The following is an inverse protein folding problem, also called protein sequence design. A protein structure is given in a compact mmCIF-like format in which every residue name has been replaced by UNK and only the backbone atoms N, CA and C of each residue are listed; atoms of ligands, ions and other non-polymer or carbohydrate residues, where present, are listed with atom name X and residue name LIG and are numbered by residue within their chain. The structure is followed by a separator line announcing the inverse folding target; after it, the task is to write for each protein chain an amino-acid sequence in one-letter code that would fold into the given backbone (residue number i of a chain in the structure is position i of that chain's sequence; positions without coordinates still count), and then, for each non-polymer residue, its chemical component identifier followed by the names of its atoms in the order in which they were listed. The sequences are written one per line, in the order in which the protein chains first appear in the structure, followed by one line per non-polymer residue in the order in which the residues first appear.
data_IF_862432310889
#
_entry.id   IF_862432310889
#
_cell.length_a   1.000
_cell.length_b   1.000
_cell.length_c   1.000
_cell.angle_alpha   90.00
_cell.angle_beta   90.00
_cell.angle_gamma   90.00
#
_symmetry.space_group_name_H-M   'P 1'
#
loop_
_entity.id
_entity.type
_entity.pdbx_description
1 polymer ?
#
# COMPACT_ATOMS: atom_id res chain seq x y z
N UNK A 1 40.08 22.70 6.08
CA UNK A 1 40.64 22.82 4.45
C UNK A 1 40.04 21.26 4.85
N UNK A 2 38.37 20.70 4.18
CA UNK A 2 38.25 20.08 3.36
C UNK A 2 37.11 20.33 2.35
N UNK A 3 37.19 21.46 1.68
CA UNK A 3 36.13 21.64 0.67
C UNK A 3 35.01 20.46 -0.24
N UNK A 4 34.80 19.59 1.07
CA UNK A 4 33.89 18.84 0.07
C UNK A 4 32.87 19.48 -0.74
N UNK A 5 33.20 19.60 -2.60
CA UNK A 5 32.73 19.83 -3.63
C UNK A 5 31.78 19.07 -3.68
N UNK A 6 30.38 19.81 -3.26
CA UNK A 6 29.05 19.33 -3.73
C UNK A 6 28.85 19.81 -4.58
N UNK A 7 28.53 18.98 -5.73
CA UNK A 7 28.24 19.19 -7.20
C UNK A 7 26.65 19.33 -6.60
N UNK A 8 26.35 20.52 -7.34
CA UNK A 8 24.79 20.67 -7.35
C UNK A 8 23.83 19.53 -8.22
N UNK A 9 22.84 19.44 -8.21
CA UNK A 9 21.92 18.48 -8.90
C UNK A 9 22.16 18.16 -10.11
N UNK A 10 22.35 19.93 -10.68
CA UNK A 10 22.23 19.92 -12.12
C UNK A 10 23.51 19.66 -12.88
N UNK A 11 24.67 19.77 -12.31
CA UNK A 11 26.03 19.31 -12.42
C UNK A 11 25.48 18.28 -12.71
N UNK A 12 25.43 17.18 -11.73
CA UNK A 12 25.32 15.82 -11.44
C UNK A 12 24.34 15.36 -13.02
N UNK A 13 23.60 15.86 -12.95
CA UNK A 13 22.57 15.50 -14.46
C UNK A 13 22.85 15.57 -15.55
N UNK A 14 23.92 17.06 -15.94
CA UNK A 14 24.37 17.24 -16.71
C UNK A 14 25.70 15.90 -16.76
N UNK A 15 26.50 15.73 -15.96
CA UNK A 15 27.69 14.56 -15.96
C UNK A 15 27.13 13.51 -16.40
N UNK A 16 25.52 12.96 -16.05
CA UNK A 16 25.00 11.62 -16.02
C UNK A 16 24.51 11.68 -17.61
N UNK A 17 23.93 12.91 -18.15
CA UNK A 17 23.89 12.60 -20.03
C UNK A 17 25.02 12.50 -20.48
N UNK A 18 26.36 13.15 -20.32
CA UNK A 18 27.34 12.96 -21.11
C UNK A 18 27.94 11.81 -20.98
N UNK A 19 27.78 10.73 -20.42
CA UNK A 19 27.80 9.37 -19.59
C UNK A 19 26.63 8.57 -20.33
N UNK A 20 25.83 9.33 -20.24
CA UNK A 20 24.48 8.92 -21.57
C UNK A 20 25.08 8.65 -23.13
N UNK A 21 25.59 9.73 -23.73
CA UNK A 21 26.17 9.96 -25.07
C UNK A 21 26.96 9.14 -25.36
N UNK A 22 28.17 8.90 -24.62
CA UNK A 22 29.12 8.01 -24.49
C UNK A 22 28.35 6.47 -24.91
N UNK A 23 27.63 6.24 -24.07
CA UNK A 23 26.88 4.96 -23.91
C UNK A 23 26.33 4.79 -25.28
N UNK A 24 25.97 5.72 -25.92
CA UNK A 24 24.57 5.81 -27.12
C UNK A 24 25.88 5.88 -28.51
N UNK A 25 27.14 6.64 -28.52
CA UNK A 25 28.28 6.21 -28.86
C UNK A 25 28.47 4.97 -29.04
N UNK A 26 29.13 4.20 -27.97
CA UNK A 26 29.56 2.97 -27.78
C UNK A 26 28.36 1.42 -27.96
N UNK A 27 27.49 1.92 -28.63
CA UNK A 27 25.92 1.27 -29.34
C UNK A 27 25.07 1.52 -28.07
N UNK A 28 24.00 0.37 -28.06
CA UNK A 28 22.50 0.29 -27.13
C UNK A 28 23.04 1.04 -26.16
N UNK A 29 22.37 2.04 -25.73
CA UNK A 29 22.15 2.85 -24.39
C UNK A 29 21.24 1.98 -23.37
N UNK A 30 20.49 1.87 -23.77
CA UNK A 30 19.18 0.93 -22.72
C UNK A 30 18.61 -0.72 -23.73
N UNK A 31 19.25 -1.63 -22.90
CA UNK A 31 19.10 -2.67 -23.14
C UNK A 31 18.02 -3.51 -22.54
N UNK A 32 18.01 -4.10 -23.49
CA UNK A 32 16.18 -5.10 -22.98
C UNK A 32 16.58 -6.87 -23.50
N UNK A 33 17.80 -7.14 -22.79
CA UNK A 33 17.83 -8.82 -23.77
C UNK A 33 18.10 -9.00 -22.42
N UNK A 34 18.46 -9.02 -21.39
CA UNK A 34 19.02 -9.53 -20.31
C UNK A 34 17.95 -10.69 -19.66
N UNK A 35 18.09 -11.66 -19.59
CA UNK A 35 16.90 -12.56 -19.00
C UNK A 35 17.90 -12.80 -17.08
N UNK A 36 17.48 -12.54 -16.16
CA UNK A 36 17.35 -12.25 -14.73
C UNK A 36 16.63 -14.27 -14.67
N UNK A 37 17.41 -14.63 -13.22
CA UNK A 37 16.90 -16.37 -13.35
C UNK A 37 16.90 -16.46 -11.62
N UNK A 38 17.19 -15.61 -11.08
CA UNK A 38 16.74 -15.47 -9.50
C UNK A 38 16.66 -14.23 -8.94
N UNK A 39 15.88 -13.61 -8.02
CA UNK A 39 15.55 -12.73 -6.69
C UNK A 39 16.74 -12.87 -6.31
N UNK A 40 17.19 -11.43 -5.56
CA UNK A 40 17.73 -11.41 -4.46
C UNK A 40 17.66 -12.02 -3.08
N UNK A 41 16.53 -11.96 -2.71
CA UNK A 41 15.54 -12.64 -1.66
C UNK A 41 16.12 -13.84 -1.76
N UNK A 42 15.84 -14.52 -2.59
CA UNK A 42 16.01 -16.36 -3.03
C UNK A 42 17.30 -16.74 -2.98
N UNK A 43 18.32 -15.58 -3.06
CA UNK A 43 19.65 -16.20 -2.85
C UNK A 43 19.78 -15.78 -1.47
N UNK A 44 19.17 -15.25 -0.49
CA UNK A 44 19.40 -15.41 0.73
C UNK A 44 18.34 -16.56 1.05
N UNK A 45 17.32 -16.69 1.03
CA UNK A 45 16.36 -17.70 1.57
C UNK A 45 17.48 -19.17 1.38
N UNK A 46 17.82 -18.80 -0.13
CA UNK A 46 18.47 -20.54 -0.36
C UNK A 46 19.09 -20.66 0.29
N UNK A 47 20.65 -20.00 0.52
CA UNK A 47 21.61 -20.09 0.78
C UNK A 47 21.90 -19.57 2.62
N UNK A 48 21.31 -19.06 3.02
CA UNK A 48 21.34 -18.10 4.39
C UNK A 48 22.09 -19.45 5.36
N UNK A 49 21.91 -20.81 5.14
CA UNK A 49 23.20 -21.44 6.11
C UNK A 49 24.00 -22.30 5.42
N UNK A 50 24.38 -21.73 4.49
CA UNK A 50 25.35 -22.79 3.27
C UNK A 50 26.72 -21.75 4.02
N UNK A 51 27.78 -22.97 4.15
CA UNK A 51 29.21 -22.44 4.37
C UNK A 51 30.50 -21.78 3.59
N UNK A 52 31.39 -21.13 3.52
CA UNK A 52 31.55 -20.50 2.52
C UNK A 52 32.34 -21.61 1.58
N UNK A 53 32.69 -22.49 2.27
CA UNK A 53 33.38 -23.95 1.85
C UNK A 53 32.46 -24.53 0.49
N UNK A 54 31.16 -24.59 0.99
CA UNK A 54 29.94 -25.56 0.07
C UNK A 54 29.98 -24.01 -1.02
N UNK A 55 30.00 -22.76 -0.80
CA UNK A 55 29.09 -22.27 -2.00
C UNK A 55 30.68 -21.93 -3.01
N UNK A 56 31.88 -22.01 -2.04
CA UNK A 56 33.04 -21.81 -2.64
C UNK A 56 33.32 -23.24 -3.93
N UNK A 57 33.00 -23.93 -3.60
CA UNK A 57 33.50 -24.95 -4.34
C UNK A 57 32.33 -25.82 -4.70
N UNK A 58 31.11 -25.21 -4.84
CA UNK A 58 30.06 -25.28 -5.82
C UNK A 58 29.70 -24.30 -7.09
N UNK A 59 30.45 -23.31 -6.49
CA UNK A 59 30.44 -21.87 -7.82
C UNK A 59 28.69 -22.23 -8.19
N UNK A 60 27.75 -21.53 -7.27
CA UNK A 60 26.38 -21.69 -7.62
C UNK A 60 26.28 -20.27 -9.21
N UNK A 61 25.91 -20.60 -9.64
CA UNK A 61 26.05 -19.28 -10.91
C UNK A 61 24.57 -18.76 -10.89
N UNK A 62 24.39 -17.56 -10.87
CA UNK A 62 22.83 -16.24 -10.89
C UNK A 62 23.30 -15.37 -11.89
N UNK A 63 22.04 -15.50 -12.33
CA UNK A 63 21.80 -13.80 -12.99
C UNK A 63 20.96 -12.83 -12.40
N UNK A 64 21.67 -12.07 -11.60
CA UNK A 64 20.83 -10.68 -10.98
C UNK A 64 20.56 -9.64 -11.98
N UNK A 65 19.64 -8.95 -12.04
CA UNK A 65 19.46 -7.44 -11.99
C UNK A 65 18.67 -6.52 -11.27
N UNK A 66 19.60 -5.60 -10.94
CA UNK A 66 18.44 -4.68 -10.03
C UNK A 66 19.40 -3.26 -9.99
N UNK A 67 18.74 -2.03 -9.07
CA UNK A 67 19.15 -0.84 -8.89
C UNK A 67 20.27 -0.88 -8.08
N UNK A 68 22.21 -0.17 -8.39
CA UNK A 68 22.98 -0.13 -7.97
C UNK A 68 22.82 1.09 -6.80
N UNK A 69 22.58 0.26 -5.46
CA UNK A 69 22.39 1.45 -4.75
C UNK A 69 23.41 1.83 -3.25
N UNK A 70 24.86 1.52 -3.17
CA UNK A 70 25.87 1.26 -3.05
C UNK A 70 26.84 0.99 -4.24
N UNK A 71 28.33 1.61 -4.05
CA UNK A 71 29.42 1.27 -4.40
C UNK A 71 30.59 1.75 -3.67
N UNK A 72 31.51 0.50 -3.59
CA UNK A 72 32.94 0.96 -2.73
C UNK A 72 33.97 0.49 -3.47
N UNK A 73 34.62 1.86 -4.41
CA UNK A 73 35.94 1.27 -5.92
C UNK A 73 37.44 1.23 -4.74
N UNK A 74 38.03 -0.04 -4.87
CA UNK A 74 38.91 -0.05 -3.92
C UNK A 74 40.15 -0.64 -5.19
N UNK A 75 40.75 0.12 -5.81
CA UNK A 75 42.05 -0.05 -6.88
C UNK A 75 41.02 -1.10 -7.70
N UNK A 76 41.76 -2.18 -7.98
CA UNK A 76 41.15 -3.82 -9.00
C UNK A 76 40.19 -4.14 -8.68
N UNK A 77 39.40 -3.77 -7.43
CA UNK A 77 38.62 -4.68 -7.24
C UNK A 77 37.23 -3.33 -6.48
N UNK A 78 36.06 -3.97 -6.59
CA UNK A 78 34.83 -3.45 -6.10
C UNK A 78 33.81 -4.11 -5.37
N UNK A 79 32.85 -3.67 -4.39
CA UNK A 79 32.11 -3.68 -3.96
C UNK A 79 30.56 -2.86 -4.09
N UNK A 80 29.49 -3.51 -4.44
CA UNK A 80 28.08 -2.80 -4.95
C UNK A 80 27.57 -3.66 -4.54
N UNK A 81 26.35 -2.83 -3.95
CA UNK A 81 24.78 -3.68 -3.65
C UNK A 81 23.80 -3.23 -4.81
N UNK A 82 22.95 -4.62 -4.92
CA UNK A 82 22.41 -4.40 -5.95
C UNK A 82 20.64 -4.59 -5.63
N UNK A 83 20.00 -3.54 -5.68
CA UNK A 83 18.42 -3.66 -5.32
C UNK A 83 17.46 -4.53 -6.40
N UNK A 84 16.75 -5.22 -6.32
CA UNK A 84 15.48 -5.70 -7.01
C UNK A 84 14.03 -5.73 -6.03
N UNK A 85 13.26 -6.07 -6.92
CA UNK A 85 11.72 -6.28 -6.05
C UNK A 85 11.75 -6.75 -4.88
N UNK A 86 12.44 -8.09 -4.47
CA UNK A 86 12.88 -8.73 -3.51
C UNK A 86 13.53 -7.93 -2.57
N UNK A 87 14.48 -7.52 -3.03
CA UNK A 87 15.59 -7.83 -1.90
C UNK A 87 17.14 -6.62 -2.53
N UNK A 88 18.20 -6.73 -1.62
CA UNK A 88 19.86 -6.56 -1.88
C UNK A 88 20.24 -7.70 -1.73
N UNK A 89 21.44 -7.65 -3.21
CA UNK A 89 22.36 -8.49 -2.93
C UNK A 89 24.05 -7.51 -3.10
N UNK A 90 25.09 -8.14 -2.37
CA UNK A 90 26.03 -7.62 -2.26
C UNK A 90 26.52 -7.92 -3.76
N UNK A 91 27.63 -7.42 -4.67
CA UNK A 91 28.35 -7.28 -5.66
C UNK A 91 29.64 -7.82 -5.81
N UNK A 92 30.50 -8.28 -6.09
CA UNK A 92 31.94 -8.07 -5.56
C UNK A 92 33.24 -8.40 -7.40
N UNK A 93 33.31 -7.33 -7.79
CA UNK A 93 33.56 -6.91 -8.92
C UNK A 93 35.08 -6.93 -8.87
N UNK A 94 35.83 -7.18 -9.73
CA UNK A 94 37.16 -7.53 -9.83
C UNK A 94 37.66 -7.77 -11.50
N UNK A 95 38.72 -6.72 -11.48
CA UNK A 95 39.27 -6.17 -12.91
C UNK A 95 39.63 -7.49 -13.73
N UNK A 96 40.67 -8.44 -13.03
CA UNK A 96 41.05 -9.48 -13.56
C UNK A 96 39.77 -10.72 -13.93
N UNK A 97 38.30 -10.51 -13.21
CA UNK A 97 37.67 -11.51 -13.70
C UNK A 97 36.83 -11.22 -14.81
N UNK A 98 36.26 -9.68 -14.96
CA UNK A 98 35.53 -8.81 -15.39
C UNK A 98 35.87 -8.11 -16.97
N UNK A 99 37.22 -8.40 -16.65
CA UNK A 99 38.32 -7.64 -18.03
C UNK A 99 38.20 -6.33 -17.42
N UNK A 100 39.67 -5.16 -18.18
CA UNK A 100 39.51 -4.31 -17.88
C UNK A 100 38.67 -3.39 -18.75
N UNK A 101 38.17 -3.28 -19.95
CA UNK A 101 37.14 -2.62 -20.34
C UNK A 101 35.52 -2.91 -19.49
N UNK A 102 34.97 -3.65 -19.29
CA UNK A 102 34.15 -3.39 -18.44
C UNK A 102 34.21 -3.09 -16.72
N UNK A 103 35.72 -3.43 -15.92
CA UNK A 103 35.97 -2.65 -14.76
C UNK A 103 35.77 -1.31 -14.83
N UNK A 104 36.61 -0.84 -15.96
CA UNK A 104 36.71 0.70 -16.55
C UNK A 104 35.23 1.63 -16.40
N UNK A 105 34.52 0.49 -17.25
CA UNK A 105 33.29 1.23 -17.07
C UNK A 105 32.28 1.03 -16.56
N UNK A 106 32.03 -0.08 -15.50
CA UNK A 106 31.61 0.06 -14.13
C UNK A 106 31.89 0.95 -13.13
N UNK A 107 33.21 1.63 -13.40
CA UNK A 107 33.76 2.49 -12.72
C UNK A 107 33.43 4.11 -12.82
N UNK A 108 32.33 3.84 -14.22
CA UNK A 108 31.76 5.04 -14.83
C UNK A 108 30.47 5.14 -14.35
N UNK A 109 29.73 3.88 -13.77
CA UNK A 109 28.54 3.78 -13.20
C UNK A 109 28.22 4.62 -12.22
N UNK A 110 26.87 4.96 -12.07
CA UNK A 110 26.23 6.26 -10.95
C UNK A 110 25.25 5.37 -10.18
N UNK A 111 25.36 5.55 -8.88
CA UNK A 111 24.24 5.45 -7.88
C UNK A 111 22.72 5.61 -8.47
N UNK A 112 21.89 4.55 -8.47
CA UNK A 112 21.17 4.33 -9.20
C UNK A 112 20.90 4.39 -10.52
N UNK A 113 21.58 3.98 -11.06
CA UNK A 113 21.65 3.65 -12.54
C UNK A 113 21.46 1.45 -12.09
N UNK A 114 20.23 0.78 -13.09
CA UNK A 114 20.25 -0.60 -13.52
C UNK A 114 21.31 -1.24 -14.06
N UNK A 115 21.60 -2.68 -13.28
CA UNK A 115 22.52 -2.93 -13.72
C UNK A 115 22.42 -4.70 -14.12
N UNK A 116 23.09 -5.52 -15.00
CA UNK A 116 22.92 -6.50 -14.90
C UNK A 116 23.66 -7.54 -14.65
N UNK A 117 23.90 -7.96 -13.57
CA UNK A 117 24.78 -9.04 -12.82
C UNK A 117 25.12 -10.69 -13.19
N UNK A 118 25.91 -11.01 -13.74
CA UNK A 118 26.37 -12.80 -13.69
C UNK A 118 27.43 -13.31 -12.98
N UNK A 119 27.30 -14.44 -12.34
CA UNK A 119 28.53 -14.94 -11.65
C UNK A 119 28.13 -16.10 -10.31
N UNK A 120 29.33 -16.41 -9.78
CA UNK A 120 28.46 -17.05 -8.32
C UNK A 120 28.60 -16.38 -7.29
N UNK A 121 27.41 -17.39 -6.33
CA UNK A 121 27.01 -17.10 -4.89
C UNK A 121 28.52 -17.00 -4.12
N UNK A 122 29.32 -16.67 -3.36
CA UNK A 122 30.03 -16.67 -1.92
C UNK A 122 29.83 -16.29 -0.73
N UNK A 123 30.66 -16.01 0.62
CA UNK A 123 30.48 -15.16 1.40
C UNK A 123 31.77 -14.62 1.39
N UNK A 124 31.89 -13.61 1.37
CA UNK A 124 32.92 -12.78 1.80
C UNK A 124 33.66 -13.35 3.65
N UNK A 125 34.25 -12.04 3.33
CA UNK A 125 35.78 -12.35 5.26
C UNK A 125 34.55 -11.70 5.50
N UNK A 126 33.84 -10.68 6.08
CA UNK A 126 32.46 -10.14 6.65
C UNK A 126 31.18 -10.83 7.09
N UNK A 127 31.28 -12.48 6.66
CA UNK A 127 30.26 -13.44 6.54
C UNK A 127 29.10 -12.56 5.73
N UNK A 128 28.66 -11.95 4.48
CA UNK A 128 27.78 -11.59 4.19
C UNK A 128 27.91 -12.05 2.57
N UNK A 129 26.54 -12.81 2.37
CA UNK A 129 26.38 -13.26 1.01
C UNK A 129 26.42 -12.37 -0.15
N UNK A 130 27.46 -12.54 -1.10
CA UNK A 130 27.35 -12.27 -1.91
C UNK A 130 28.04 -12.43 -3.56
N UNK A 131 27.57 -12.02 -4.87
CA UNK A 131 27.97 -12.49 -6.39
C UNK A 131 29.14 -12.25 -6.44
N UNK A 132 29.92 -13.08 -6.93
CA UNK A 132 31.31 -12.74 -7.71
C UNK A 132 31.14 -12.48 -8.90
N UNK A 133 31.30 -11.73 -9.63
CA UNK A 133 30.88 -11.24 -10.96
C UNK A 133 31.88 -11.56 -12.04
N UNK A 134 31.33 -12.07 -13.02
CA UNK A 134 31.53 -12.15 -14.39
C UNK A 134 31.65 -11.85 -15.13
N UNK A 135 30.13 -11.53 -15.24
CA UNK A 135 29.73 -10.50 -16.36
C UNK A 135 28.95 -9.56 -15.59
N UNK A 136 29.12 -8.47 -16.58
CA UNK A 136 28.61 -6.76 -16.17
C UNK A 136 28.14 -5.97 -17.06
N UNK A 137 26.60 -6.25 -17.22
CA UNK A 137 26.60 -4.16 -17.59
C UNK A 137 25.56 -3.59 -17.63
N UNK A 138 25.62 -2.29 -17.90
CA UNK A 138 24.60 -1.13 -17.50
C UNK A 138 23.22 -1.52 -18.66
N UNK A 139 22.19 -1.32 -17.47
CA UNK A 139 20.84 -1.78 -18.24
C UNK A 139 20.27 -0.43 -19.05
N UNK A 140 19.75 0.52 -17.86
CA UNK A 140 19.51 1.81 -17.41
C UNK A 140 20.51 2.90 -17.19
N UNK A 141 20.80 3.99 -17.57
CA UNK A 141 21.36 5.06 -16.99
C UNK A 141 20.48 5.93 -16.23
N UNK A 142 20.43 6.13 -15.25
CA UNK A 142 19.95 6.92 -14.18
C UNK A 142 20.08 8.42 -14.37
N UNK A 143 19.73 9.42 -14.78
CA UNK A 143 20.10 10.80 -15.35
C UNK A 143 19.84 11.34 -13.84
N UNK A 144 19.17 10.93 -13.02
CA UNK A 144 18.74 11.63 -11.70
C UNK A 144 19.67 10.51 -10.79
N UNK A 145 20.11 11.83 -9.84
CA UNK A 145 20.75 11.01 -8.57
C UNK A 145 19.82 11.07 -7.70
N UNK A 146 19.78 9.62 -6.67
CA UNK A 146 19.04 8.95 -5.48
C UNK A 146 18.79 9.63 -4.71
N UNK A 147 17.55 10.12 -3.93
CA UNK A 147 17.43 10.60 -2.67
C UNK A 147 18.18 10.16 -1.44
N UNK A 148 18.41 11.38 -0.67
CA UNK A 148 19.76 11.23 0.71
C UNK A 148 20.14 9.72 0.73
N UNK A 149 21.33 9.80 1.01
CA UNK A 149 21.60 8.25 0.97
C UNK A 149 21.39 7.10 2.11
N UNK A 150 20.76 7.62 3.41
CA UNK A 150 21.14 7.47 4.41
C UNK A 150 19.54 7.34 5.53
N UNK A 151 19.17 8.16 4.92
CA UNK A 151 17.31 7.90 5.59
C UNK A 151 16.64 7.41 4.82
N UNK A 152 16.76 7.70 3.66
CA UNK A 152 15.50 7.80 2.63
C UNK A 152 15.28 8.95 2.63
N UNK A 153 13.61 8.95 1.74
CA UNK A 153 12.59 10.02 1.47
C UNK A 153 11.87 9.71 3.07
N UNK A 154 12.33 11.54 3.58
CA UNK A 154 11.99 11.14 5.50
C UNK A 154 10.68 12.40 4.90
N UNK A 155 10.65 13.29 3.78
CA UNK A 155 9.76 14.16 3.67
C UNK A 155 8.53 13.49 3.81
N UNK A 156 6.97 13.48 4.43
CA UNK A 156 6.24 13.22 4.08
C UNK A 156 5.00 13.62 2.90
N UNK A 157 5.19 14.40 2.58
CA UNK A 157 4.53 15.34 1.24
C UNK A 157 5.02 14.76 0.29
N UNK A 158 6.87 15.08 -0.09
CA UNK A 158 7.12 14.16 -1.24
C UNK A 158 7.24 12.75 -1.29
N UNK A 159 7.30 11.92 -0.56
CA UNK A 159 7.17 10.30 -0.47
C UNK A 159 5.60 10.29 -0.96
N UNK A 160 4.50 10.94 -0.52
CA UNK A 160 3.32 10.88 -1.57
C UNK A 160 2.96 11.71 -2.80
N UNK A 161 4.08 12.55 -3.10
CA UNK A 161 3.86 13.33 -4.65
C UNK A 161 4.71 12.29 -5.80
N UNK A 162 5.86 11.64 -5.25
CA UNK A 162 7.28 10.93 -5.96
C UNK A 162 7.08 9.77 -5.15
N UNK A 163 5.93 9.09 -5.41
CA UNK A 163 5.83 7.78 -4.86
C UNK A 163 6.94 6.52 -5.37
N UNK A 164 6.92 6.41 -6.80
CA UNK A 164 8.42 5.76 -6.81
C UNK A 164 9.46 6.16 -6.01
N UNK A 165 9.81 7.49 -5.80
CA UNK A 165 11.37 7.39 -5.09
C UNK A 165 11.22 6.87 -3.58
N UNK A 166 10.00 6.98 -2.69
CA UNK A 166 9.80 6.44 -1.35
C UNK A 166 9.61 5.15 -2.10
N UNK A 167 9.28 4.44 -2.74
CA UNK A 167 9.14 2.75 -3.17
C UNK A 167 10.79 2.38 -3.22
N UNK A 168 11.54 3.27 -4.26
CA UNK A 168 12.94 2.80 -4.10
C UNK A 168 13.46 2.87 -2.99
N UNK A 169 13.48 3.81 -2.22
CA UNK A 169 14.62 3.85 -0.48
C UNK A 169 13.91 3.19 0.38
N UNK A 170 12.49 3.31 0.69
CA UNK A 170 11.62 2.80 1.66
C UNK A 170 10.73 1.42 1.53
N UNK A 171 11.91 0.18 2.08
CA UNK A 171 11.39 -0.81 2.42
C UNK A 171 9.99 -1.50 3.08
N UNK A 172 9.86 -0.12 4.08
CA UNK A 172 8.40 -0.47 4.89
C UNK A 172 7.21 -0.49 4.01
N UNK A 173 7.33 1.08 3.21
CA UNK A 173 6.42 1.02 2.12
C UNK A 173 6.01 0.08 1.09
N UNK A 174 7.00 -0.75 0.46
CA UNK A 174 7.31 -1.66 -0.24
C UNK A 174 6.15 -2.35 0.36
N UNK A 175 6.95 -2.88 1.70
CA UNK A 175 6.13 -3.82 2.14
C UNK A 175 4.50 -3.74 2.60
N UNK A 176 4.05 -2.60 2.84
CA UNK A 176 2.80 -1.98 2.73
C UNK A 176 1.74 -2.32 1.99
N UNK A 177 2.46 -1.54 0.70
CA UNK A 177 1.91 -2.34 -0.71
C UNK A 177 1.35 -3.71 -1.13
N UNK A 178 2.52 -4.30 -0.88
CA UNK A 178 2.92 -6.15 -0.57
C UNK A 178 1.53 -6.86 -0.02
N UNK A 179 1.19 -6.47 1.57
CA UNK A 179 0.31 -6.63 2.15
C UNK A 179 -1.26 -5.63 1.43
N UNK A 180 -1.23 -4.91 1.29
CA UNK A 180 -2.63 -4.52 0.77
C UNK A 180 -3.17 -5.34 -0.62
N UNK A 181 -1.87 -6.26 -1.27
CA UNK A 181 -2.40 -6.85 -2.34
C UNK A 181 -2.93 -8.05 -2.03
N UNK A 182 -1.94 -8.49 -1.06
CA UNK A 182 -2.33 -10.05 -0.46
C UNK A 182 -3.88 -9.79 0.29
N UNK A 183 -4.24 -8.71 1.14
CA UNK A 183 -5.33 -8.28 1.92
C UNK A 183 -6.17 -8.38 0.95
N UNK A 184 -6.63 -8.04 -0.62
CA UNK A 184 -7.76 -7.70 -1.42
C UNK A 184 -7.54 -9.23 -2.12
N UNK A 185 -6.30 -9.99 -2.57
CA UNK A 185 -6.57 -10.87 -2.79
C UNK A 185 -7.37 -12.03 -2.23
N UNK A 186 -6.96 -12.09 -0.74
CA UNK A 186 -7.57 -12.85 0.17
C UNK A 186 -9.05 -12.92 0.37
N UNK A 187 -9.49 -11.23 0.38
CA UNK A 187 -10.96 -11.15 0.48
C UNK A 187 -11.34 -11.13 -0.84
N UNK A 188 -11.29 -11.70 -1.92
CA UNK A 188 -11.74 -12.37 -2.99
C UNK A 188 -11.67 -13.43 -2.74
N UNK A 189 -10.81 -14.37 -2.60
CA UNK A 189 -10.85 -15.74 -2.19
C UNK A 189 -11.89 -16.22 -1.18
N UNK A 190 -11.66 -15.49 0.12
CA UNK A 190 -12.81 -16.07 0.97
C UNK A 190 -14.46 -15.40 0.70
N UNK A 191 -14.59 -14.30 0.02
CA UNK A 191 -16.05 -14.56 -0.50
C UNK A 191 -16.10 -14.68 -1.91
N UNK A 192 -15.56 -15.64 -2.49
CA UNK A 192 -15.28 -16.72 -3.86
C UNK A 192 -15.63 -18.01 -2.91
N UNK A 193 -14.79 -18.06 -1.34
CA UNK A 193 -15.34 -19.61 -1.30
C UNK A 193 -16.57 -19.42 0.22
N UNK A 194 -17.57 -18.03 0.21
CA UNK A 194 -18.30 -17.99 0.53
C UNK A 194 -19.89 -18.00 -0.96
N UNK A 195 -19.72 -18.31 -1.76
CA UNK A 195 -20.09 -18.61 -2.69
C UNK A 195 -20.52 -17.36 -3.39
N UNK A 196 -19.80 -15.82 -3.15
CA UNK A 196 -20.43 -15.04 -3.54
C UNK A 196 -19.75 -14.42 -4.91
N UNK A 197 -20.40 -14.17 -5.96
CA UNK A 197 -19.82 -13.55 -7.44
C UNK A 197 -19.27 -12.19 -7.21
N UNK A 198 -18.29 -12.05 -7.66
CA UNK A 198 -17.62 -11.06 -8.18
C UNK A 198 -18.45 -10.05 -9.56
N UNK A 199 -18.49 -8.41 -9.31
CA UNK A 199 -19.25 -8.63 -10.39
C UNK A 199 -18.64 -6.98 -10.70
N UNK A 200 -18.10 -6.08 -12.10
CA UNK A 200 -17.87 -5.33 -12.30
C UNK A 200 -19.57 -4.00 -12.68
N UNK A 201 -19.68 -2.84 -11.74
CA UNK A 201 -20.80 -2.46 -12.09
C UNK A 201 -20.40 -0.79 -12.47
N UNK A 202 -21.22 -0.02 -13.29
CA UNK A 202 -20.96 0.96 -13.58
C UNK A 202 -20.06 1.96 -13.14
N UNK A 203 -19.06 2.70 -13.67
CA UNK A 203 -18.67 4.22 -12.39
C UNK A 203 -19.15 5.37 -12.67
N UNK A 204 -19.64 5.38 -14.07
CA UNK A 204 -20.54 6.56 -14.19
C UNK A 204 -21.83 6.62 -14.38
N UNK A 205 -22.85 7.15 -13.35
CA UNK A 205 -24.15 7.45 -13.09
C UNK A 205 -24.66 8.19 -13.80
N UNK A 206 -25.77 8.13 -14.46
CA UNK A 206 -26.60 9.43 -14.63
C UNK A 206 -27.27 9.69 -13.41
N UNK A 207 -27.77 9.16 -12.10
CA UNK A 207 -28.11 9.95 -11.01
C UNK A 207 -27.32 9.25 -10.39
N UNK A 208 -26.13 10.06 -8.96
CA UNK A 208 -25.66 9.90 -8.51
C UNK A 208 -26.58 9.27 -7.24
N UNK A 209 -26.14 8.24 -6.19
CA UNK A 209 -26.80 7.62 -5.06
C UNK A 209 -26.24 6.41 -4.62
N UNK A 210 -26.69 6.11 -3.35
CA UNK A 210 -25.92 4.70 -3.08
C UNK A 210 -24.86 5.44 -1.69
N UNK A 211 -24.97 6.67 -1.07
CA UNK A 211 -24.32 7.55 -0.06
C UNK A 211 -24.79 8.47 -0.15
N UNK A 212 -24.34 9.23 1.02
CA UNK A 212 -24.33 11.41 1.12
C UNK A 212 -23.13 11.48 1.00
N UNK A 213 -23.10 12.28 -0.05
CA UNK A 213 -21.64 12.73 -0.88
C UNK A 213 -21.72 13.26 -1.77
N UNK A 214 -20.88 14.52 -2.30
CA UNK A 214 -20.81 15.33 -3.07
C UNK A 214 -19.93 14.78 -4.32
N UNK A 215 -20.48 14.13 -5.87
CA UNK A 215 -20.54 13.72 -6.58
C UNK A 215 -19.57 14.60 -7.14
N UNK A 216 -18.35 13.92 -8.27
CA UNK A 216 -17.71 14.57 -9.36
C UNK A 216 -18.43 14.57 -10.19
N UNK A 217 -18.97 15.73 -11.16
CA UNK A 217 -19.33 16.03 -12.25
C UNK A 217 -18.63 15.63 -13.65
N UNK A 218 -19.15 14.78 -14.84
CA UNK A 218 -18.38 14.51 -16.01
C UNK A 218 -19.69 14.66 -16.87
N UNK A 219 -19.38 15.01 -18.77
CA UNK A 219 -20.05 14.87 -19.36
C UNK A 219 -19.84 13.77 -20.60
N UNK A 220 -20.61 13.62 -21.22
CA UNK A 220 -20.81 12.43 -22.33
C UNK A 220 -20.68 13.31 -23.31
N UNK A 221 -19.73 13.85 -24.61
CA UNK A 221 -19.36 14.39 -25.85
C UNK A 221 -20.74 13.99 -26.61
N UNK A 222 -20.84 12.57 -27.30
CA UNK A 222 -21.49 11.80 -28.36
C UNK A 222 -22.94 11.53 -27.76
N UNK A 223 -23.01 12.23 -26.69
CA UNK A 223 -24.83 11.77 -26.04
C UNK A 223 -25.33 12.63 -25.92
N UNK A 224 -24.06 13.94 -25.56
CA UNK A 224 -24.39 15.14 -24.51
C UNK A 224 -25.57 15.09 -23.70
N UNK A 225 -25.02 14.45 -22.88
CA UNK A 225 -25.57 14.03 -21.44
C UNK A 225 -24.54 14.39 -20.30
N UNK A 226 -25.12 14.76 -19.08
CA UNK A 226 -24.20 14.97 -17.78
C UNK A 226 -24.37 13.27 -17.25
N UNK A 227 -23.02 13.19 -16.83
CA UNK A 227 -22.73 11.69 -15.94
C UNK A 227 -21.90 12.35 -14.66
N UNK A 228 -22.08 11.23 -13.35
CA UNK A 228 -21.52 11.52 -12.36
C UNK A 228 -20.66 10.33 -12.12
N UNK A 229 -19.37 10.53 -11.68
CA UNK A 229 -18.75 9.44 -10.99
C UNK A 229 -19.16 9.00 -9.59
N UNK A 230 -19.35 7.54 -9.60
CA UNK A 230 -19.93 7.04 -8.88
C UNK A 230 -19.61 7.23 -7.28
N UNK A 231 -20.58 7.22 -6.24
CA UNK A 231 -19.87 7.66 -5.30
C UNK A 231 -20.13 6.60 -4.09
N UNK A 232 -21.00 5.41 -4.82
CA UNK A 232 -20.80 4.06 -3.71
C UNK A 232 -21.87 3.29 -5.10
N UNK A 233 -21.32 1.51 -5.40
CA UNK A 233 -22.21 1.11 -6.66
C UNK A 233 -23.15 0.19 -5.80
N UNK A 234 -23.94 0.62 -4.88
CA UNK A 234 -24.89 -0.02 -3.89
C UNK A 234 -26.30 -0.57 -4.78
N UNK A 235 -26.93 1.14 -5.54
CA UNK A 235 -28.29 1.22 -6.31
C UNK A 235 -28.04 -0.17 -7.38
N UNK A 236 -26.97 -0.37 -8.59
CA UNK A 236 -26.87 -1.50 -9.23
C UNK A 236 -26.13 -2.74 -8.86
N UNK A 237 -25.83 -2.97 -7.52
CA UNK A 237 -25.47 -4.18 -6.85
C UNK A 237 -27.05 -4.51 -6.70
N UNK A 238 -27.64 -4.17 -5.77
CA UNK A 238 -28.98 -4.07 -5.37
C UNK A 238 -30.04 -4.85 -7.07
N UNK A 239 -29.87 -4.10 -7.89
CA UNK A 239 -30.64 -4.49 -9.57
C UNK A 239 -30.10 -6.06 -9.76
N UNK A 240 -29.13 -6.43 -9.16
CA UNK A 240 -28.57 -7.35 -9.58
C UNK A 240 -29.45 -8.88 -8.76
N UNK A 241 -29.28 -8.78 -7.56
CA UNK A 241 -30.33 -8.93 -6.43
C UNK A 241 -31.55 -9.20 -7.00
N UNK A 242 -32.12 -8.08 -7.44
CA UNK A 242 -33.52 -8.24 -7.93
C UNK A 242 -33.54 -9.00 -9.57
N UNK A 243 -32.47 -9.20 -9.57
CA UNK A 243 -31.94 -9.97 -11.31
C UNK A 243 -31.79 -11.46 -11.02
N UNK A 244 -32.40 -12.12 -9.37
CA UNK A 244 -31.99 -13.21 -9.15
C UNK A 244 -29.90 -13.70 -9.07
N UNK A 245 -29.56 -12.70 -8.79
CA UNK A 245 -28.59 -12.71 -7.93
C UNK A 245 -27.86 -12.67 -6.83
N UNK A 246 -28.23 -13.87 -6.42
CA UNK A 246 -28.46 -14.03 -4.80
C UNK A 246 -27.23 -13.71 -3.82
N UNK A 247 -26.20 -14.00 -4.39
CA UNK A 247 -24.84 -13.78 -3.44
C UNK A 247 -23.60 -12.52 -4.62
N UNK A 248 -23.61 -11.15 -4.38
CA UNK A 248 -22.23 -10.68 -5.27
C UNK A 248 -21.51 -9.50 -4.09
N UNK A 249 -20.49 -9.20 -5.00
CA UNK A 249 -19.60 -8.16 -4.43
C UNK A 249 -18.99 -7.80 -5.11
N UNK A 250 -18.58 -6.57 -4.90
CA UNK A 250 -17.40 -5.89 -6.10
C UNK A 250 -16.63 -4.99 -5.19
N UNK A 251 -15.14 -5.16 -5.50
CA UNK A 251 -14.03 -4.58 -5.16
C UNK A 251 -13.61 -3.51 -6.11
N UNK A 252 -13.97 -2.31 -6.09
CA UNK A 252 -13.27 -1.14 -7.03
C UNK A 252 -13.65 0.39 -6.72
N UNK A 253 -13.26 1.04 -7.24
CA UNK A 253 -13.17 2.64 -6.71
C UNK A 253 -14.57 3.10 -6.63
N UNK A 254 -14.61 4.13 -5.74
CA UNK A 254 -15.41 4.83 -5.88
C UNK A 254 -15.12 6.65 -5.30
N UNK A 255 -15.59 7.88 -5.87
CA UNK A 255 -15.40 8.60 -6.05
C UNK A 255 -15.68 9.44 -5.29
N UNK A 256 -15.71 10.81 -3.88
CA UNK A 256 -15.99 11.61 -3.62
C UNK A 256 -15.36 13.09 -3.67
N UNK A 257 -16.39 14.11 -3.83
CA UNK A 257 -15.73 15.22 -4.16
C UNK A 257 -15.31 15.78 -3.09
N UNK A 258 -14.68 15.77 -2.11
CA UNK A 258 -14.88 15.84 -0.66
C UNK A 258 -13.26 16.42 -0.69
N UNK A 259 -12.83 16.97 0.83
CA UNK A 259 -11.75 18.18 0.85
C UNK A 259 -10.83 16.16 1.32
N UNK A 260 -9.49 16.44 1.04
CA UNK A 260 -8.18 15.77 1.50
C UNK A 260 -8.09 16.04 2.72
N UNK A 261 -7.99 14.81 3.46
CA UNK A 261 -7.27 14.62 4.78
C UNK A 261 -6.78 12.96 4.99
N UNK A 262 -5.86 12.84 5.80
CA UNK A 262 -4.91 11.73 6.20
C UNK A 262 -6.20 10.78 6.10
N UNK A 263 -7.03 10.58 6.49
CA UNK A 263 -8.07 9.69 6.22
C UNK A 263 -9.04 9.15 5.12
N UNK A 264 -9.42 10.35 4.10
CA UNK A 264 -9.86 10.92 2.89
C UNK A 264 -9.22 11.46 2.15
N UNK A 265 -9.32 10.25 1.11
CA UNK A 265 -8.57 10.29 -0.29
C UNK A 265 -9.95 10.52 -0.88
N UNK A 266 -10.42 11.49 -2.20
CA UNK A 266 -11.02 11.18 -3.13
C UNK A 266 -11.61 10.39 -4.50
N UNK A 267 -10.41 9.46 -3.96
CA UNK A 267 -10.81 8.10 -4.83
C UNK A 267 -10.25 7.01 -3.49
N UNK A 268 -11.44 6.15 -3.58
CA UNK A 268 -10.49 5.03 -2.69
C UNK A 268 -11.64 3.95 -2.98
N UNK A 269 -10.49 2.63 -2.65
CA UNK A 269 -11.52 1.06 -3.25
C UNK A 269 -12.64 0.99 -1.87
N UNK A 270 -13.41 0.51 -2.47
CA UNK A 270 -14.52 -0.16 -1.59
C UNK A 270 -14.89 -1.19 -1.69
N UNK A 271 -14.96 -2.46 -0.77
CA UNK A 271 -15.69 -3.40 -1.22
C UNK A 271 -17.47 -3.23 -0.41
N UNK A 272 -18.20 -3.63 -1.17
CA UNK A 272 -19.31 -3.42 -1.50
C UNK A 272 -19.53 -5.01 -1.71
N UNK A 273 -20.91 -5.42 -1.02
CA UNK A 273 -21.55 -6.94 -1.45
C UNK A 273 -23.11 -7.27 -0.79
N UNK A 274 -23.46 -7.82 -1.40
CA UNK A 274 -25.27 -8.13 -0.90
C UNK A 274 -25.25 -9.52 -0.78
N UNK A 275 -26.12 -10.04 0.10
CA UNK A 275 -27.19 -11.61 0.21
C UNK A 275 -28.60 -11.15 0.35
N UNK A 276 -29.11 -12.17 -0.36
CA UNK A 276 -30.67 -12.24 -0.46
C UNK A 276 -30.53 -13.15 0.75
N UNK A 277 -31.89 -12.65 1.31
CA UNK A 277 -32.49 -13.64 2.46
C UNK A 277 -31.48 -13.73 3.86
N UNK A 278 -30.27 -12.42 3.64
CA UNK A 278 -30.06 -12.12 4.94
C UNK A 278 -29.88 -11.19 5.54
N UNK A 279 -30.30 -10.72 6.86
CA UNK A 279 -30.56 -9.59 7.37
C UNK A 279 -28.82 -9.30 8.19
N UNK A 280 -29.14 -8.06 8.85
CA UNK A 280 -27.61 -7.47 9.14
C UNK A 280 -26.72 -8.03 10.21
N UNK A 281 -27.43 -9.15 10.92
CA UNK A 281 -27.16 -10.01 11.86
C UNK A 281 -25.60 -10.75 10.95
N UNK A 282 -26.32 -11.54 9.88
CA UNK A 282 -25.56 -12.59 9.17
C UNK A 282 -24.17 -11.56 8.40
N UNK A 283 -24.46 -10.58 7.84
CA UNK A 283 -23.63 -9.51 7.43
C UNK A 283 -22.69 -9.21 8.35
N UNK A 284 -22.91 -8.93 9.71
CA UNK A 284 -21.74 -8.87 11.08
C UNK A 284 -21.18 -9.91 10.77
N UNK A 285 -21.49 -11.04 11.58
CA UNK A 285 -21.36 -12.71 11.07
C UNK A 285 -19.68 -12.56 10.20
N UNK A 286 -20.48 -12.00 9.14
CA UNK A 286 -19.13 -12.50 7.63
C UNK A 286 -18.25 -11.31 7.87
N UNK A 287 -18.68 -10.13 8.30
CA UNK A 287 -17.34 -8.98 7.94
C UNK A 287 -16.78 -9.47 9.73
N UNK A 288 -16.62 -9.98 10.76
CA UNK A 288 -16.05 -10.74 11.75
C UNK A 288 -15.16 -11.99 11.34
N UNK A 289 -15.72 -12.63 10.65
CA UNK A 289 -15.66 -13.80 10.65
C UNK A 289 -13.85 -13.83 9.30
N UNK A 290 -14.54 -12.72 8.19
CA UNK A 290 -13.74 -12.16 7.35
C UNK A 290 -12.41 -11.61 7.76
N UNK A 291 -12.79 -10.73 9.07
CA UNK A 291 -11.70 -9.47 9.33
C UNK A 291 -10.62 -10.53 9.92
N UNK A 292 -10.88 -11.56 11.03
CA UNK A 292 -10.40 -12.67 11.80
C UNK A 292 -9.25 -13.51 11.28
N UNK A 293 -10.02 -14.07 9.80
CA UNK A 293 -9.15 -14.98 8.96
C UNK A 293 -8.36 -14.29 8.09
N UNK A 294 -8.78 -12.95 8.12
CA UNK A 294 -7.47 -12.26 7.40
C UNK A 294 -6.29 -11.98 8.14
N UNK A 295 -6.63 -11.42 9.47
CA UNK A 295 -5.13 -10.96 10.13
C UNK A 295 -4.59 -12.45 10.48
N UNK A 296 -5.07 -13.52 10.93
CA UNK A 296 -4.70 -15.00 10.65
C UNK A 296 -3.65 -15.28 9.30
N UNK A 297 -4.53 -15.10 8.28
CA UNK A 297 -4.13 -15.57 7.04
C UNK A 297 -2.68 -14.62 6.89
N UNK A 298 -2.59 -13.30 7.24
CA UNK A 298 -1.50 -12.45 6.80
C UNK A 298 -0.37 -12.18 7.75
N UNK A 299 -0.54 -12.75 9.01
CA UNK A 299 0.31 -12.82 9.85
C UNK A 299 0.70 -14.13 11.01
N UNK A 300 -0.33 -14.86 10.98
CA UNK A 300 -0.09 -15.91 11.43
C UNK A 300 -0.61 -15.98 13.50
N UNK A 301 -1.20 -14.86 12.83
CA UNK A 301 -2.37 -14.08 14.41
C UNK A 301 -3.40 -13.82 14.22
N UNK A 302 -4.09 -13.32 15.71
CA UNK A 302 -5.30 -12.97 16.04
C UNK A 302 -5.36 -11.64 16.15
N UNK A 303 -4.50 -10.93 16.66
CA UNK A 303 -4.36 -9.68 17.43
C UNK A 303 -3.07 -8.53 16.20
N UNK A 304 -3.85 -8.00 16.16
CA UNK A 304 -3.09 -6.64 15.73
C UNK A 304 -2.70 -5.13 16.35
N UNK A 305 -1.35 -4.84 15.85
CA UNK A 305 -1.21 -3.20 16.83
C UNK A 305 -1.44 -1.91 16.14
N UNK A 306 -2.33 -1.47 16.61
CA UNK A 306 -2.54 -0.38 16.13
C UNK A 306 -2.14 1.31 16.52
N UNK A 307 -1.48 2.19 16.90
CA UNK A 307 -1.23 3.14 17.54
C UNK A 307 -0.92 2.80 19.34
N UNK A 308 -0.01 1.88 19.69
CA UNK A 308 0.71 1.47 20.22
C UNK A 308 -0.43 0.73 21.27
N UNK A 309 -1.69 0.37 20.51
CA UNK A 309 -2.99 -0.22 21.44
C UNK A 309 -2.84 -1.66 20.87
N UNK A 310 -3.12 -2.87 21.54
CA UNK A 310 -3.30 -3.59 20.72
C UNK A 310 -4.86 -4.39 20.71
N UNK A 311 -5.69 -4.98 19.54
CA UNK A 311 -6.24 -5.70 19.43
C UNK A 311 -6.68 -6.62 19.18
N UNK A 312 -7.43 -7.81 19.81
CA UNK A 312 -7.28 -9.20 19.98
C UNK A 312 -8.79 -9.19 18.62
N UNK A 313 -8.57 -9.17 17.29
CA UNK A 313 -9.45 -9.94 16.47
C UNK A 313 -10.17 -11.69 17.00
N UNK A 314 -9.45 -12.22 17.17
CA UNK A 314 -9.71 -13.79 17.65
C UNK A 314 -10.88 -13.92 18.57
N UNK A 315 -11.10 -12.59 19.50
CA UNK A 315 -12.36 -12.73 20.24
C UNK A 315 -13.52 -12.04 19.39
N UNK A 316 -15.14 -12.37 19.73
CA UNK A 316 -16.13 -11.78 19.46
C UNK A 316 -16.13 -10.18 19.31
N UNK A 317 -16.68 -9.93 18.13
CA UNK A 317 -16.51 -7.79 17.59
C UNK A 317 -18.11 -7.73 19.04
N UNK A 318 -17.55 -6.76 19.69
CA UNK A 318 -18.33 -5.85 20.89
C UNK A 318 -19.84 -5.77 19.24
N UNK A 319 -20.96 -5.97 20.02
CA UNK A 319 -22.03 -4.92 19.52
C UNK A 319 -22.99 -4.41 20.24
N UNK A 320 -23.44 -3.41 20.09
CA UNK A 320 -23.89 -2.42 20.78
C UNK A 320 -25.07 -1.62 19.69
N UNK A 321 -26.13 -1.37 20.10
CA UNK A 321 -26.80 -0.05 19.54
C UNK A 321 -26.20 1.49 19.70
N UNK A 322 -26.70 2.37 18.76
CA UNK A 322 -26.38 3.64 18.90
C UNK A 322 -26.84 4.32 20.44
N UNK A 323 -28.18 3.51 20.81
CA UNK A 323 -28.95 3.86 21.75
C UNK A 323 -27.90 3.57 22.91
N UNK A 324 -27.82 2.40 23.70
CA UNK A 324 -26.97 1.84 24.37
C UNK A 324 -25.24 2.55 24.31
N UNK A 325 -24.56 2.78 22.72
CA UNK A 325 -23.86 2.92 23.26
C UNK A 325 -23.75 5.01 24.19
N UNK A 326 -24.41 5.52 23.67
CA UNK A 326 -24.88 6.52 24.30
C UNK A 326 -24.60 6.64 25.67
N UNK A 327 -25.47 5.77 25.98
CA UNK A 327 -25.62 5.39 27.59
C UNK A 327 -24.10 5.04 28.00
N UNK A 328 -23.41 4.30 27.68
CA UNK A 328 -22.02 3.37 27.73
C UNK A 328 -21.07 4.66 28.12
N UNK A 329 -20.98 5.53 27.46
CA UNK A 329 -20.21 6.38 27.49
C UNK A 329 -20.58 8.10 27.89
N UNK A 330 -21.63 7.84 28.21
CA UNK A 330 -22.48 8.95 29.10
C UNK A 330 -22.90 8.39 29.92
N UNK A 331 -22.45 8.14 31.36
CA UNK A 331 -22.71 7.34 32.57
C UNK A 331 -24.07 8.32 33.33
N UNK A 332 -24.08 9.90 33.37
CA UNK A 332 -24.81 10.93 34.19
C UNK A 332 -26.29 10.71 33.05
N UNK A 333 -25.87 10.28 31.57
CA UNK A 333 -27.50 10.15 30.95
C UNK A 333 -28.25 9.43 31.33
N UNK A 334 -29.61 9.42 31.82
CA UNK A 334 -30.82 8.19 31.81
C UNK A 334 -31.81 7.57 30.07
N UNK A 335 -31.95 6.90 29.86
CA UNK A 335 -32.69 6.27 28.81
C UNK A 335 -33.74 7.55 28.64
N UNK A 336 -34.36 8.03 29.03
CA UNK A 336 -35.40 8.97 29.24
C UNK A 336 -34.49 10.18 28.43
N UNK A 337 -33.82 10.84 28.88
CA UNK A 337 -32.76 12.09 28.77
C UNK A 337 -33.24 11.77 27.16
N UNK A 338 -32.78 10.41 25.95
CA UNK A 338 -31.94 10.61 25.18
C UNK A 338 -33.59 10.27 23.79
N UNK A 339 -34.42 9.44 24.83
CA UNK A 339 -35.53 8.72 24.09
C UNK A 339 -36.90 10.05 24.11
N UNK A 340 -36.68 10.69 24.25
CA UNK A 340 -37.36 12.36 24.57
C UNK A 340 -37.66 13.28 23.72
N UNK A 341 -38.12 13.60 22.78
CA UNK A 341 -38.10 15.20 22.39
C UNK A 341 -37.94 16.35 22.46
N UNK A 342 -38.25 16.80 23.41
CA UNK A 342 -38.47 17.66 24.35
C UNK A 342 -36.99 18.02 25.29
N UNK A 343 -36.59 16.19 26.13
CA UNK A 343 -35.44 16.25 26.95
C UNK A 343 -34.15 15.81 26.41
N UNK A 344 -34.15 15.76 25.12
CA UNK A 344 -32.78 15.04 23.88
C UNK A 344 -32.26 16.34 23.71
N UNK A 345 -33.22 17.14 23.37
CA UNK A 345 -32.86 19.02 23.26
C UNK A 345 -31.92 19.19 23.88
N UNK A 346 -32.51 19.22 25.12
CA UNK A 346 -32.03 20.20 26.79
C UNK A 346 -30.82 19.24 26.50
N UNK A 347 -30.29 18.10 26.48
CA UNK A 347 -29.35 16.93 26.56
C UNK A 347 -28.23 17.64 25.72
N UNK A 348 -28.52 17.89 24.53
CA UNK A 348 -27.60 18.08 23.50
C UNK A 348 -27.17 19.64 23.63
N UNK A 349 -28.25 20.37 24.42
CA UNK A 349 -27.98 21.61 24.35
C UNK A 349 -26.76 21.72 25.78
N UNK A 350 -27.24 20.65 26.74
CA UNK A 350 -25.80 20.67 27.43
C UNK A 350 -24.41 19.96 27.02
N UNK A 351 -24.59 19.49 26.32
CA UNK A 351 -23.37 18.95 25.65
C UNK A 351 -22.36 20.23 24.72
N UNK A 352 -23.34 20.68 24.09
CA UNK A 352 -22.80 22.44 23.68
C UNK A 352 -22.76 21.25 22.24
N UNK A 353 -23.88 20.58 21.78
CA UNK A 353 -24.32 20.18 20.25
C UNK A 353 -24.93 21.17 19.70
N UNK A 354 -24.67 22.27 18.68
CA UNK A 354 -25.58 22.68 17.62
C UNK A 354 -27.01 22.30 17.26
N UNK A 355 -28.13 22.23 17.77
CA UNK A 355 -29.44 21.72 17.20
C UNK A 355 -29.91 22.37 16.43
N UNK A 356 -30.49 22.18 15.03
CA UNK A 356 -31.56 22.68 13.95
C UNK A 356 -32.61 22.48 14.32
N UNK A 357 -33.80 23.96 14.25
CA UNK A 357 -35.46 23.21 14.72
C UNK A 357 -36.11 22.09 14.16
N UNK A 358 -35.41 21.80 12.59
CA UNK A 358 -36.22 20.31 11.94
C UNK A 358 -35.03 19.61 12.06
N UNK A 359 -34.28 18.87 12.87
CA UNK A 359 -33.65 18.04 13.78
C UNK A 359 -34.42 17.20 14.42
N UNK A 360 -35.26 15.97 14.05
CA UNK A 360 -36.31 14.53 14.89
C UNK A 360 -35.04 14.74 15.61
N UNK A 361 -35.77 13.76 16.50
CA UNK A 361 -35.26 12.46 18.02
C UNK A 361 -34.23 11.80 17.44
N UNK A 362 -34.40 10.73 16.16
CA UNK A 362 -33.05 10.20 15.90
C UNK A 362 -32.21 11.21 15.22
N UNK A 363 -32.25 12.25 14.12
CA UNK A 363 -30.87 12.93 14.12
C UNK A 363 -30.13 13.57 15.36
N UNK A 364 -30.80 13.98 16.33
CA UNK A 364 -30.24 14.51 17.09
C UNK A 364 -29.66 13.58 18.44
N UNK A 365 -29.76 12.45 18.45
CA UNK A 365 -29.04 10.55 18.67
C UNK A 365 -28.24 10.21 18.09
N UNK A 366 -27.85 11.09 16.94
CA UNK A 366 -26.84 10.66 15.96
C UNK A 366 -25.37 11.94 16.16
N UNK A 367 -26.24 13.12 16.09
CA UNK A 367 -25.50 14.37 16.79
C UNK A 367 -24.80 14.16 18.23
N UNK A 368 -25.35 13.51 18.99
CA UNK A 368 -24.65 13.08 20.65
C UNK A 368 -23.80 12.19 20.17
N UNK A 369 -23.99 10.75 19.27
CA UNK A 369 -23.15 9.73 18.91
C UNK A 369 -21.70 10.68 18.30
N UNK A 370 -22.07 11.05 17.45
CA UNK A 370 -20.78 11.44 17.26
C UNK A 370 -20.27 12.51 17.87
N UNK A 371 -20.19 13.25 18.63
CA UNK A 371 -19.66 13.90 19.68
C UNK A 371 -19.18 13.39 20.47
N UNK A 372 -19.84 12.25 21.43
CA UNK A 372 -19.46 11.81 22.94
C UNK A 372 -19.30 10.12 22.74
N UNK A 373 -19.50 9.66 21.26
CA UNK A 373 -19.52 8.34 21.45
C UNK A 373 -18.26 8.39 20.30
N UNK A 374 -18.52 8.46 18.88
CA UNK A 374 -17.51 7.87 17.79
C UNK A 374 -15.84 7.72 18.25
N UNK A 375 -15.12 8.90 18.90
CA UNK A 375 -13.53 8.91 18.56
C UNK A 375 -13.47 8.08 19.92
N UNK A 376 -13.88 7.50 20.99
CA UNK A 376 -13.87 6.51 22.27
C UNK A 376 -13.97 4.91 21.57
N UNK A 377 -14.54 4.77 20.82
CA UNK A 377 -14.64 3.33 20.67
C UNK A 377 -13.19 2.60 19.79
N UNK A 378 -13.21 2.11 20.98
CA UNK A 378 -11.55 1.65 20.80
C UNK A 378 -11.80 0.25 20.50
N UNK A 379 -11.07 0.07 19.25
CA UNK A 379 -10.80 -1.81 18.98
C UNK A 379 -12.20 -1.98 18.10
N UNK A 380 -12.51 -3.35 17.31
CA UNK A 380 -13.65 -3.51 16.56
C UNK A 380 -14.80 -4.13 17.36
N UNK A 381 -15.89 -3.11 16.92
CA UNK A 381 -17.32 -2.65 17.72
C UNK A 381 -18.15 -2.40 16.63
N UNK A 382 -19.42 -3.27 16.74
CA UNK A 382 -20.35 -3.11 15.64
C UNK A 382 -21.41 -1.99 16.31
N UNK A 383 -21.74 -1.12 15.91
CA UNK A 383 -22.74 0.09 15.98
C UNK A 383 -24.06 -0.48 15.53
N UNK A 384 -24.89 -0.39 15.97
CA UNK A 384 -26.35 -1.25 15.13
C UNK A 384 -27.84 -0.06 15.10
N UNK A 385 -28.42 -0.51 14.92
CA UNK A 385 -29.88 0.35 15.26
C UNK A 385 -29.66 1.58 15.11
N UNK A 386 -28.81 2.27 13.73
CA UNK A 386 -29.42 4.03 13.52
C UNK A 386 -30.78 4.27 13.31
N UNK A 387 -31.03 5.37 13.76
CA UNK A 387 -32.48 6.09 13.83
C UNK A 387 -32.70 5.77 12.48
N UNK A 388 -34.15 6.00 11.90
CA UNK A 388 -34.59 5.90 10.34
C UNK A 388 -34.27 7.57 9.90
#
# INVERSE_FOLDING_TARGET
MTDENHSTEEELIAQRREHLDQLREAGVAYRNDFKRDTLAADIHDKYADSTKEELEDKKIMVAVAGRMMSRRIMGKASFAHVKDMSGQIQIFVRKDDVGEDSYNEFKQFDLGDIIAVKGWVFITKTGELSIHVEELAILVKSLRPLPEKFHGLTDLETRYRQRYLDLMTNDGTRRIFSIRSKTINFIRSYLDGCGFMEVETPMMHVVPGGATARPFKTHHNALDMDLYLRIAPELYLKRLVVGGVEKVYEINRSFRNEGLSPRHNPEFSMLEFYQAYADYQDLMDLTEDLLRKLVEQLFNETTITYQEESFDLGKPFERMTVFESILKFNPDLKPEDINDAERIRKTADKIGIPIEDNFGLGKIQIEIFEKTVESNLAGPIFITAYPE
#
